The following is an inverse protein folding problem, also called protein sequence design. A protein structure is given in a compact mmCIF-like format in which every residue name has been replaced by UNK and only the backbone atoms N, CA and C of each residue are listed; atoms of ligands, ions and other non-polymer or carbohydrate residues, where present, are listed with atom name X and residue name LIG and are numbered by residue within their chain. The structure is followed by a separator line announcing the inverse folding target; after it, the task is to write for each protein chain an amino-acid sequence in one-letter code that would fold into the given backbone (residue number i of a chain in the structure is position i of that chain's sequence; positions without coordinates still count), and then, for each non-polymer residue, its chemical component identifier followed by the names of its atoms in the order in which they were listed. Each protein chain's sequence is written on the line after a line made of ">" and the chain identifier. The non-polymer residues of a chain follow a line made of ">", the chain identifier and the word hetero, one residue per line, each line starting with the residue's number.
data_IF_169009400256
#
_entry.id   IF_169009400256
#
_cell.length_a   1.000
_cell.length_b   1.000
_cell.length_c   1.000
_cell.angle_alpha   90.00
_cell.angle_beta   90.00
_cell.angle_gamma   90.00
#
_symmetry.space_group_name_H-M   'P 1'
#
loop_
_entity.id
_entity.type
_entity.pdbx_description
1 polymer ?
#
# COMPACT_ATOMS: atom_id res chain seq x y z
N UNK A 1 -43.50 -58.22 18.40
CA UNK A 1 -44.19 -57.22 19.72
C UNK A 1 -42.36 -56.62 19.88
N UNK A 2 -42.86 -55.12 20.03
CA UNK A 2 -41.65 -54.21 20.56
C UNK A 2 -40.37 -54.68 21.30
N UNK A 3 -39.79 -53.53 21.13
CA UNK A 3 -39.33 -52.42 21.01
C UNK A 3 -37.54 -51.75 21.13
N UNK A 4 -37.29 -51.08 20.66
CA UNK A 4 -36.96 -49.57 20.69
C UNK A 4 -35.34 -49.73 21.32
N UNK A 5 -34.33 -48.62 20.65
CA UNK A 5 -33.38 -47.84 21.06
C UNK A 5 -33.14 -47.79 22.99
N UNK A 6 -31.56 -47.63 22.86
CA UNK A 6 -31.56 -46.39 22.94
C UNK A 6 -29.90 -46.21 23.22
N UNK A 7 -29.41 -45.09 22.95
CA UNK A 7 -27.68 -44.66 23.36
C UNK A 7 -27.61 -44.54 24.88
N UNK A 8 -26.29 -44.55 25.61
CA UNK A 8 -25.82 -43.45 25.46
C UNK A 8 -24.86 -44.13 27.34
N UNK A 9 -23.38 -43.07 26.97
CA UNK A 9 -22.75 -42.55 27.41
C UNK A 9 -21.61 -43.37 28.22
N UNK A 10 -20.31 -42.88 28.30
CA UNK A 10 -19.08 -43.01 29.45
C UNK A 10 -18.20 -44.05 28.80
N UNK A 11 -16.67 -43.77 29.05
CA UNK A 11 -15.98 -42.65 29.42
C UNK A 11 -14.40 -42.73 28.85
N UNK A 12 -14.18 -41.62 28.43
CA UNK A 12 -12.25 -41.31 28.55
C UNK A 12 -11.46 -42.33 28.70
N UNK A 13 -10.81 -42.63 27.77
CA UNK A 13 -8.98 -42.61 28.14
C UNK A 13 -8.07 -42.67 27.05
N UNK A 14 -7.24 -42.42 27.02
CA UNK A 14 -5.73 -42.56 26.27
C UNK A 14 -5.99 -41.77 24.93
N UNK A 15 -5.85 -40.50 24.55
CA UNK A 15 -4.51 -39.97 24.02
C UNK A 15 -4.00 -38.90 24.18
N UNK A 16 -2.98 -38.68 24.38
CA UNK A 16 -1.78 -37.52 24.78
C UNK A 16 -0.35 -38.20 24.20
N UNK A 17 -0.01 -37.25 23.95
CA UNK A 17 1.64 -37.01 23.44
C UNK A 17 2.00 -37.97 21.51
N UNK A 18 1.85 -37.01 20.89
CA UNK A 18 2.82 -36.19 19.98
C UNK A 18 2.68 -35.28 18.68
N UNK A 19 3.00 -34.03 19.39
CA UNK A 19 2.90 -33.05 18.68
C UNK A 19 3.55 -32.22 19.38
N UNK A 20 5.22 -31.76 19.67
CA UNK A 20 5.52 -30.55 19.85
C UNK A 20 7.36 -30.55 19.79
N UNK A 21 7.96 -30.51 18.65
CA UNK A 21 8.97 -30.17 18.60
C UNK A 21 8.65 -29.32 17.20
N UNK A 22 8.58 -27.73 16.35
CA UNK A 22 9.38 -26.73 15.89
C UNK A 22 9.44 -25.71 16.27
N UNK A 23 9.81 -25.22 17.54
CA UNK A 23 10.21 -23.88 17.76
C UNK A 23 11.44 -23.69 18.13
N UNK A 24 12.19 -22.88 17.84
CA UNK A 24 13.33 -22.00 18.31
C UNK A 24 14.22 -22.62 17.15
N UNK A 25 14.82 -21.59 15.82
CA UNK A 25 15.52 -20.79 16.46
C UNK A 25 15.64 -19.47 15.63
N UNK A 26 15.84 -18.30 16.37
CA UNK A 26 17.00 -16.92 15.39
C UNK A 26 16.44 -15.57 15.90
N UNK A 27 17.38 -15.36 17.60
CA UNK A 27 17.38 -14.01 18.15
C UNK A 27 18.73 -14.35 18.91
N UNK A 28 20.31 -13.86 17.81
CA UNK A 28 21.42 -13.18 18.49
C UNK A 28 22.09 -12.40 17.65
N UNK A 29 21.80 -11.19 17.87
CA UNK A 29 23.65 -10.02 17.77
C UNK A 29 23.33 -8.74 18.20
N UNK A 30 23.67 -8.06 19.27
CA UNK A 30 23.49 -6.64 19.01
C UNK A 30 24.36 -6.61 20.77
N UNK A 31 24.95 -6.50 21.36
CA UNK A 31 25.88 -5.85 22.42
C UNK A 31 26.02 -4.32 22.09
N UNK A 32 25.90 -3.87 23.56
CA UNK A 32 26.49 -2.63 23.67
C UNK A 32 28.07 -2.45 23.57
N UNK A 33 28.79 -0.81 22.50
CA UNK A 33 29.94 -0.64 23.34
C UNK A 33 30.00 0.77 22.83
N UNK A 34 29.69 1.52 23.73
CA UNK A 34 30.40 2.64 24.18
C UNK A 34 31.16 3.14 25.09
N UNK A 35 32.66 3.87 25.28
CA UNK A 35 32.43 5.51 25.33
C UNK A 35 33.61 5.78 25.24
N UNK A 36 33.29 7.17 24.70
CA UNK A 36 34.46 8.47 24.97
C UNK A 36 35.66 8.83 23.97
N UNK A 37 36.33 9.73 23.66
CA UNK A 37 36.28 11.05 24.69
C UNK A 37 36.67 12.65 23.11
N UNK A 38 36.78 13.33 23.70
CA UNK A 38 37.42 14.50 23.80
C UNK A 38 36.99 15.38 22.69
N UNK A 39 37.59 16.68 23.04
CA UNK A 39 37.06 18.20 22.40
C UNK A 39 38.59 18.56 21.61
N UNK A 40 38.63 19.39 20.44
CA UNK A 40 39.46 20.73 20.71
C UNK A 40 38.91 21.59 20.03
N UNK A 41 39.72 22.71 21.09
CA UNK A 41 38.56 23.95 20.72
C UNK A 41 39.53 24.46 19.59
N UNK A 42 39.60 25.44 18.76
CA UNK A 42 39.97 27.27 18.20
C UNK A 42 39.46 28.10 17.58
N UNK A 43 38.81 28.83 18.41
CA UNK A 43 38.08 30.05 17.91
C UNK A 43 39.61 31.00 17.41
N UNK A 44 39.38 31.70 16.42
CA UNK A 44 39.57 32.84 16.16
C UNK A 44 38.91 33.35 15.10
N UNK A 45 38.56 34.69 15.42
CA UNK A 45 37.60 35.83 14.67
C UNK A 45 38.54 37.08 14.52
N UNK A 46 38.26 37.93 13.61
CA UNK A 46 37.38 38.13 12.39
C UNK A 46 37.84 39.19 11.39
N UNK A 47 37.08 39.42 10.33
CA UNK A 47 36.91 40.64 9.24
C UNK A 47 37.73 40.17 8.07
N UNK A 48 37.37 40.37 6.83
CA UNK A 48 37.54 41.36 5.72
C UNK A 48 35.84 41.79 5.07
N UNK A 49 35.45 42.55 5.16
CA UNK A 49 34.87 43.05 3.80
C UNK A 49 35.14 43.03 2.73
N UNK A 50 34.34 42.45 1.96
CA UNK A 50 34.49 42.80 0.15
C UNK A 50 33.03 42.68 -0.15
N UNK A 51 33.10 43.50 -1.22
CA UNK A 51 31.25 44.44 -1.96
C UNK A 51 30.74 43.08 -2.56
N UNK A 52 29.76 43.71 -2.85
CA UNK A 52 28.57 42.94 -3.67
C UNK A 52 28.82 42.27 -5.25
N UNK A 53 28.52 41.08 -5.43
CA UNK A 53 28.49 40.72 -6.44
C UNK A 53 27.16 40.11 -6.99
N UNK A 54 25.78 40.45 -7.11
CA UNK A 54 24.92 39.61 -6.84
C UNK A 54 24.89 38.74 -8.46
N UNK A 55 25.48 37.55 -8.01
CA UNK A 55 25.32 36.47 -8.81
C UNK A 55 23.64 35.86 -9.14
N UNK A 56 23.08 36.11 -10.28
CA UNK A 56 21.91 36.07 -10.26
C UNK A 56 22.42 34.78 -10.42
N UNK A 57 22.10 33.72 -9.74
CA UNK A 57 21.79 32.17 -9.48
C UNK A 57 20.14 31.66 -9.49
N UNK A 58 19.87 32.02 -10.73
CA UNK A 58 18.88 31.24 -11.24
C UNK A 58 18.90 30.07 -11.84
N UNK A 59 20.04 29.15 -10.92
CA UNK A 59 19.72 28.04 -10.92
C UNK A 59 18.68 27.78 -10.09
N UNK A 60 17.86 26.91 -11.11
CA UNK A 60 16.21 26.16 -10.84
C UNK A 60 17.15 25.27 -9.53
N UNK A 61 16.03 24.80 -8.44
CA UNK A 61 16.74 24.95 -7.32
C UNK A 61 15.99 23.13 -7.56
N UNK A 62 16.54 22.11 -7.84
CA UNK A 62 15.90 21.52 -8.58
C UNK A 62 15.17 20.98 -7.70
N UNK A 63 13.64 20.79 -8.01
CA UNK A 63 12.86 20.30 -6.76
C UNK A 63 12.56 19.39 -6.56
N UNK A 64 12.73 19.22 -5.16
CA UNK A 64 12.87 17.63 -4.73
C UNK A 64 11.69 17.19 -3.82
N UNK A 65 11.73 15.94 -4.05
CA UNK A 65 10.30 14.77 -4.17
C UNK A 65 10.14 15.37 -2.61
N UNK A 66 8.66 15.34 -2.72
CA UNK A 66 7.64 16.11 -1.68
C UNK A 66 7.02 14.29 -1.02
N UNK A 67 7.06 14.63 0.84
CA UNK A 67 6.94 13.26 1.12
C UNK A 67 5.57 13.41 2.00
N UNK A 68 4.50 13.00 1.91
CA UNK A 68 3.15 13.36 2.82
C UNK A 68 3.17 11.84 3.58
N UNK A 69 2.57 11.77 4.43
CA UNK A 69 1.02 10.99 5.24
C UNK A 69 0.24 11.55 5.37
N UNK A 70 -0.93 10.74 4.61
CA UNK A 70 -2.05 10.79 5.23
C UNK A 70 -2.64 9.08 6.23
N UNK A 71 -2.65 10.10 7.32
CA UNK A 71 -3.66 8.75 8.52
C UNK A 71 -4.55 8.68 9.23
N UNK A 72 -5.12 7.47 8.52
CA UNK A 72 -6.33 7.36 8.80
C UNK A 72 -6.58 6.37 10.44
N UNK A 73 -5.41 5.80 10.88
CA UNK A 73 -5.72 4.88 12.01
C UNK A 73 -6.09 5.89 13.02
N UNK A 74 -6.85 7.02 13.14
CA UNK A 74 -7.50 7.66 14.19
C UNK A 74 -9.63 7.77 13.98
N UNK A 75 -9.56 7.19 12.82
CA UNK A 75 -10.74 7.17 12.28
C UNK A 75 -11.26 5.77 12.00
N UNK A 76 -12.55 5.99 12.04
CA UNK A 76 -13.45 4.00 11.72
C UNK A 76 -12.74 3.53 11.00
N UNK A 77 -12.70 2.24 11.04
CA UNK A 77 -12.53 0.91 10.17
C UNK A 77 -13.23 0.54 9.86
N UNK A 78 -14.66 0.43 10.33
CA UNK A 78 -15.85 0.01 9.92
C UNK A 78 -16.75 1.28 8.83
N UNK A 79 -16.97 0.05 7.79
CA UNK A 79 -17.42 1.12 6.88
C UNK A 79 -19.22 1.44 6.89
N UNK A 80 -19.61 0.63 7.76
CA UNK A 80 -21.18 1.09 7.82
C UNK A 80 -21.09 2.18 8.61
N UNK A 81 -20.38 2.99 9.35
CA UNK A 81 -20.15 4.07 9.99
C UNK A 81 -18.69 5.18 9.86
N UNK A 82 -18.90 4.87 8.40
CA UNK A 82 -17.35 5.46 7.82
C UNK A 82 -18.25 7.02 7.52
N UNK A 83 -17.94 8.61 7.69
CA UNK A 83 -18.14 9.46 7.09
C UNK A 83 -17.33 9.71 5.70
N UNK A 84 -18.13 9.89 4.47
CA UNK A 84 -17.71 9.64 3.43
C UNK A 84 -18.00 11.13 2.54
N UNK A 85 -18.71 11.99 3.44
CA UNK A 85 -18.85 13.35 2.85
C UNK A 85 -17.76 14.19 3.61
N UNK A 86 -17.12 14.16 4.84
CA UNK A 86 -16.46 14.85 4.99
C UNK A 86 -15.08 14.22 6.13
N UNK A 87 -14.15 13.22 5.50
CA UNK A 87 -13.32 11.90 6.55
C UNK A 87 -12.46 13.05 7.16
N UNK A 88 -12.65 13.15 8.83
CA UNK A 88 -11.34 13.59 9.12
C UNK A 88 -10.12 12.90 9.30
N UNK A 89 -9.42 13.26 8.12
CA UNK A 89 -8.11 12.62 7.76
C UNK A 89 -7.10 13.22 8.33
N UNK A 90 -5.91 12.42 9.17
CA UNK A 90 -4.82 13.33 9.66
C UNK A 90 -3.82 13.77 8.36
N UNK A 91 -3.14 14.61 8.09
CA UNK A 91 -2.18 15.03 7.14
C UNK A 91 -1.23 15.51 7.93
N UNK A 92 0.25 15.09 7.30
CA UNK A 92 1.31 15.42 7.73
C UNK A 92 2.42 15.42 6.55
N UNK A 93 3.17 16.60 6.48
CA UNK A 93 4.18 16.66 5.86
C UNK A 93 5.45 15.50 6.21
N UNK A 94 6.67 14.80 5.79
CA UNK A 94 7.59 14.37 5.80
C UNK A 94 8.76 14.66 5.97
N UNK A 95 9.69 14.64 6.56
CA UNK A 95 11.15 14.86 6.11
C UNK A 95 11.60 13.44 5.52
N UNK A 96 13.32 13.85 4.52
CA UNK A 96 13.55 12.80 4.77
C UNK A 96 14.18 11.13 5.66
N UNK A 97 13.81 11.86 7.06
CA UNK A 97 14.11 11.10 8.08
C UNK A 97 12.69 10.36 8.53
N UNK A 98 11.79 10.63 8.00
CA UNK A 98 10.21 10.30 8.46
C UNK A 98 9.89 10.80 9.68
N UNK A 99 10.22 12.08 9.90
CA UNK A 99 9.70 13.12 10.80
C UNK A 99 8.56 14.09 10.30
N UNK A 100 7.36 13.90 11.39
CA UNK A 100 6.01 14.17 10.64
C UNK A 100 5.88 15.31 11.19
N UNK A 101 5.74 16.70 10.71
CA UNK A 101 4.80 17.97 10.62
C UNK A 101 3.67 17.93 10.50
N UNK A 102 2.55 18.56 11.32
CA UNK A 102 0.96 18.33 10.96
C UNK A 102 1.10 19.48 9.57
N UNK A 103 -0.18 19.23 8.86
CA UNK A 103 -0.35 19.82 7.93
C UNK A 103 -1.91 19.60 7.66
N UNK A 104 -2.61 20.40 6.77
CA UNK A 104 -3.95 20.09 6.39
C UNK A 104 -4.38 19.63 5.24
N UNK A 105 -5.83 18.86 4.59
CA UNK A 105 -6.33 18.25 3.70
C UNK A 105 -6.19 19.56 3.01
N UNK A 106 -6.22 21.08 3.00
CA UNK A 106 -6.24 22.24 2.37
C UNK A 106 -5.04 22.23 1.80
N UNK A 107 -3.86 22.57 2.67
CA UNK A 107 -2.32 22.74 2.31
C UNK A 107 -2.13 21.27 1.06
N UNK A 108 -2.39 20.31 1.90
CA UNK A 108 -2.12 19.28 1.05
C UNK A 108 -2.52 19.23 -0.46
N UNK A 109 -3.56 19.27 -1.00
CA UNK A 109 -4.44 19.62 -2.13
C UNK A 109 -3.98 21.03 -2.45
N UNK A 110 -3.82 22.10 -1.90
CA UNK A 110 -2.96 23.25 -2.38
C UNK A 110 -1.81 22.95 -3.23
N UNK A 111 -0.79 22.28 -2.42
CA UNK A 111 0.27 21.82 -3.13
C UNK A 111 0.45 20.86 -3.78
N UNK A 112 -0.05 19.83 -4.22
CA UNK A 112 -0.04 18.50 -5.22
C UNK A 112 -0.86 19.20 -6.08
N UNK A 113 -1.65 20.40 -6.41
CA UNK A 113 -2.24 21.16 -7.75
C UNK A 113 -1.14 21.74 -8.30
N UNK A 114 0.01 22.37 -8.05
CA UNK A 114 1.20 22.10 -8.56
C UNK A 114 2.20 21.11 -9.15
N UNK A 115 2.11 19.96 -8.34
CA UNK A 115 2.80 18.73 -8.66
C UNK A 115 2.94 18.23 -10.43
N UNK A 116 3.99 17.44 -10.45
CA UNK A 116 4.05 16.97 -11.91
C UNK A 116 3.41 15.75 -11.81
N UNK A 117 3.30 15.24 -10.43
CA UNK A 117 2.60 14.12 -10.44
C UNK A 117 2.72 13.81 -8.43
N UNK A 118 1.62 12.67 -8.56
CA UNK A 118 1.43 12.53 -6.77
C UNK A 118 1.38 10.82 -6.84
N UNK A 119 2.15 10.33 -5.87
CA UNK A 119 2.18 8.34 -6.08
C UNK A 119 1.83 8.40 -4.41
N UNK A 120 0.40 7.65 -4.68
CA UNK A 120 -0.15 6.81 -3.43
C UNK A 120 0.41 5.47 -3.11
N UNK A 121 1.24 5.81 -2.01
CA UNK A 121 1.77 3.66 -1.25
C UNK A 121 0.86 3.46 -0.53
N UNK A 122 0.41 2.42 -0.59
CA UNK A 122 -0.77 1.54 0.36
C UNK A 122 0.43 0.25 0.68
N UNK A 123 0.68 0.21 1.81
CA UNK A 123 1.20 -1.02 2.64
C UNK A 123 0.33 -2.14 2.70
N UNK A 124 1.13 -3.28 3.52
CA UNK A 124 0.03 -4.25 3.98
C UNK A 124 0.04 -4.54 5.14
N UNK A 125 -0.62 -5.94 5.85
CA UNK A 125 -0.81 -5.98 7.25
C UNK A 125 0.18 -5.81 7.91
N UNK A 126 -0.25 -6.28 9.19
CA UNK A 126 0.72 -5.54 10.40
C UNK A 126 2.19 -4.63 10.72
N UNK A 127 1.80 -3.62 10.44
CA UNK A 127 2.40 -2.42 10.53
C UNK A 127 2.17 -1.42 11.65
N UNK A 128 2.87 -1.26 12.52
CA UNK A 128 2.39 -0.24 13.07
C UNK A 128 2.84 1.36 12.95
N UNK A 129 2.27 2.35 13.52
CA UNK A 129 2.30 3.81 13.04
C UNK A 129 3.36 3.94 12.56
N UNK A 130 4.40 4.07 12.78
CA UNK A 130 6.05 3.96 13.36
C UNK A 130 6.83 3.19 11.68
N UNK A 131 6.09 2.04 11.85
CA UNK A 131 6.74 1.13 10.74
C UNK A 131 6.30 1.37 9.36
N UNK A 132 4.78 1.81 9.28
CA UNK A 132 4.03 2.19 8.30
C UNK A 132 5.43 3.43 7.34
N UNK A 133 5.48 4.54 8.07
CA UNK A 133 6.36 5.53 7.98
C UNK A 133 7.69 4.81 7.23
N UNK A 134 8.49 4.10 8.04
CA UNK A 134 9.57 3.67 7.75
C UNK A 134 9.65 2.54 7.14
N UNK A 135 8.43 1.77 6.23
CA UNK A 135 8.46 0.94 5.39
C UNK A 135 8.14 2.13 3.68
N UNK A 136 7.28 2.67 4.03
CA UNK A 136 6.65 4.02 2.91
C UNK A 136 8.09 4.43 2.30
N UNK A 137 9.09 4.94 3.29
CA UNK A 137 10.16 5.89 2.56
C UNK A 137 11.28 4.59 2.19
N UNK A 138 11.07 2.98 2.48
CA UNK A 138 11.90 2.32 2.28
C UNK A 138 11.63 1.69 1.08
N UNK A 139 10.23 1.76 0.60
CA UNK A 139 9.45 1.90 -0.83
C UNK A 139 10.51 3.09 -1.54
N UNK A 140 9.61 3.99 -0.84
CA UNK A 140 9.91 5.02 -1.99
C UNK A 140 11.30 5.64 -1.97
N UNK A 141 12.64 5.17 -1.55
CA UNK A 141 14.12 5.49 -1.91
C UNK A 141 14.36 4.34 -2.81
N UNK A 142 13.75 3.18 -2.49
CA UNK A 142 13.66 2.07 -3.84
C UNK A 142 13.90 2.61 -5.02
N UNK A 143 11.96 3.35 -5.24
CA UNK A 143 12.16 3.54 -6.24
C UNK A 143 12.63 4.74 -6.34
N UNK A 144 12.77 5.84 -5.77
CA UNK A 144 13.39 6.55 -6.36
C UNK A 144 14.69 6.92 -6.65
N UNK A 145 15.94 5.96 -6.56
CA UNK A 145 17.25 5.45 -7.10
C UNK A 145 17.05 5.17 -8.33
N UNK A 146 16.05 5.01 -8.93
CA UNK A 146 16.12 3.81 -10.47
C UNK A 146 15.14 5.35 -11.17
N UNK A 147 14.63 6.09 -10.68
CA UNK A 147 13.52 7.24 -11.65
C UNK A 147 14.40 8.04 -12.07
N UNK A 148 13.62 9.08 -13.09
CA UNK A 148 14.39 10.22 -13.43
C UNK A 148 13.98 11.21 -12.69
N UNK A 149 14.91 12.15 -12.60
CA UNK A 149 14.41 13.18 -11.61
C UNK A 149 13.81 14.54 -11.60
N UNK A 150 12.72 14.00 -12.69
CA UNK A 150 11.29 15.24 -12.35
C UNK A 150 10.92 14.39 -10.55
N UNK A 151 10.43 15.95 -10.40
CA UNK A 151 9.44 15.88 -8.73
C UNK A 151 8.50 15.30 -9.13
N UNK A 152 8.31 14.51 -7.78
CA UNK A 152 7.25 14.32 -7.15
C UNK A 152 6.11 14.38 -6.08
N UNK A 153 5.12 14.25 -5.41
CA UNK A 153 4.38 14.06 -4.49
C UNK A 153 4.38 12.79 -3.60
N UNK A 154 5.20 11.88 -3.11
CA UNK A 154 5.45 10.71 -2.64
C UNK A 154 4.41 10.55 -1.40
N UNK A 155 3.56 9.86 -1.10
CA UNK A 155 2.08 9.77 0.02
C UNK A 155 1.80 8.48 0.51
N UNK A 156 2.26 8.40 1.83
CA UNK A 156 2.51 7.40 2.53
C UNK A 156 0.64 7.28 3.15
N UNK A 157 -0.19 6.45 2.94
CA UNK A 157 -1.15 5.81 3.15
C UNK A 157 -1.04 4.82 4.81
N UNK A 158 -1.08 5.68 5.75
CA UNK A 158 -0.55 5.15 6.92
C UNK A 158 -2.33 4.73 7.19
N UNK A 159 -2.51 3.22 7.76
CA UNK A 159 -4.13 2.92 8.19
C UNK A 159 -3.73 1.58 9.36
N UNK A 160 -4.89 1.46 9.75
CA UNK A 160 -5.04 0.72 10.95
C UNK A 160 -4.71 -1.30 10.81
N UNK A 161 -3.60 -1.36 10.17
CA UNK A 161 -3.02 -2.70 9.95
C UNK A 161 -2.21 -3.39 11.17
N UNK A 162 -1.79 -2.74 12.14
CA UNK A 162 -1.29 -3.55 13.39
C UNK A 162 -2.08 -4.85 13.83
N UNK A 163 -0.95 -6.07 14.17
CA UNK A 163 -1.42 -7.00 14.86
C UNK A 163 -2.67 -7.51 15.27
N UNK A 164 -3.36 -7.76 14.89
CA UNK A 164 -4.88 -7.73 15.91
C UNK A 164 -5.77 -9.39 16.07
N UNK A 165 -5.21 -10.26 17.11
CA UNK A 165 -5.73 -11.46 17.34
C UNK A 165 -4.90 -12.58 16.52
N UNK A 166 -5.43 -13.76 16.43
CA UNK A 166 -4.64 -14.90 15.71
C UNK A 166 -5.24 -14.77 14.14
N UNK A 167 -3.59 -14.86 13.15
CA UNK A 167 -3.36 -15.29 11.80
C UNK A 167 -4.92 -15.44 11.20
N UNK A 168 -6.21 -15.93 10.71
CA UNK A 168 -6.63 -15.64 10.34
C UNK A 168 -7.77 -14.72 10.65
N UNK A 169 -7.83 -14.72 12.15
CA UNK A 169 -8.92 -13.51 12.13
C UNK A 169 -7.96 -12.54 12.63
N UNK A 170 -7.18 -12.19 12.46
CA UNK A 170 -6.19 -10.82 11.68
C UNK A 170 -6.48 -10.22 10.37
N UNK A 171 -6.02 -11.08 9.73
CA UNK A 171 -6.27 -11.42 8.43
C UNK A 171 -7.97 -11.22 7.66
N UNK A 172 -9.16 -11.45 8.81
CA UNK A 172 -10.66 -11.14 7.98
C UNK A 172 -10.75 -9.98 8.89
N UNK A 173 -10.30 -9.60 10.15
CA UNK A 173 -10.67 -7.93 10.34
C UNK A 173 -9.51 -6.90 9.49
N UNK A 174 -8.33 -6.95 8.55
CA UNK A 174 -7.77 -6.83 7.71
C UNK A 174 -8.46 -6.30 6.43
N UNK A 175 -8.72 -7.55 6.06
CA UNK A 175 -9.41 -7.64 4.71
C UNK A 175 -11.10 -6.12 4.92
N UNK A 176 -11.41 -6.59 6.19
CA UNK A 176 -12.94 -5.64 6.06
C UNK A 176 -12.18 -4.04 6.66
N UNK A 177 -11.70 -3.80 6.72
CA UNK A 177 -10.84 -2.89 6.88
C UNK A 177 -10.38 -2.21 5.97
N UNK A 178 -9.34 -2.87 5.10
CA UNK A 178 -9.27 -2.45 3.64
C UNK A 178 -10.52 -1.94 2.65
N UNK A 179 -11.42 -2.74 2.95
CA UNK A 179 -12.87 -1.74 2.29
C UNK A 179 -12.68 -0.73 2.49
N UNK A 180 -13.10 -0.45 3.91
CA UNK A 180 -13.20 1.06 4.64
C UNK A 180 -12.44 2.14 3.99
N UNK A 181 -10.82 1.82 4.18
CA UNK A 181 -9.66 2.07 3.49
C UNK A 181 -9.82 2.81 1.79
N UNK A 182 -10.39 1.48 1.18
CA UNK A 182 -10.03 1.90 -0.25
C UNK A 182 -11.58 3.17 -0.53
N UNK A 183 -12.55 3.25 0.42
CA UNK A 183 -13.71 4.74 0.56
C UNK A 183 -13.16 5.86 1.05
N UNK A 184 -11.90 5.67 2.01
CA UNK A 184 -11.26 6.94 2.30
C UNK A 184 -10.29 7.80 0.96
N UNK A 185 -9.76 6.30 0.61
CA UNK A 185 -8.47 6.61 -0.60
C UNK A 185 -9.51 7.03 -1.74
N UNK A 186 -10.30 6.34 -2.19
CA UNK A 186 -11.60 6.97 -3.19
C UNK A 186 -12.01 8.15 -2.85
N UNK A 187 -12.06 9.14 -1.38
CA UNK A 187 -12.74 10.30 -1.34
C UNK A 187 -11.29 11.40 -2.11
N UNK A 188 -10.04 10.72 -1.43
CA UNK A 188 -8.83 11.27 -2.22
C UNK A 188 -8.52 11.66 -3.52
N UNK A 189 -9.33 10.19 -4.22
CA UNK A 189 -8.74 10.29 -5.86
C UNK A 189 -9.56 11.24 -6.16
N UNK A 190 -11.19 11.70 -5.80
CA UNK A 190 -11.70 12.08 -6.36
C UNK A 190 -11.19 13.74 -6.52
N UNK A 191 -10.95 13.89 -5.10
CA UNK A 191 -10.10 15.69 -4.74
C UNK A 191 -8.74 15.56 -5.90
N UNK A 192 -8.31 14.80 -5.89
CA UNK A 192 -6.93 14.40 -7.19
C UNK A 192 -7.75 14.85 -8.77
N UNK A 193 -8.95 14.13 -8.73
CA UNK A 193 -9.57 14.29 -10.19
C UNK A 193 -9.72 15.71 -10.29
N UNK A 194 -10.17 16.23 -9.29
CA UNK A 194 -10.99 17.77 -9.03
C UNK A 194 -9.48 19.24 -9.95
N UNK A 195 -8.60 18.62 -8.67
CA UNK A 195 -7.80 19.39 -9.77
C UNK A 195 -6.41 18.97 -10.53
N UNK A 196 -7.06 17.80 -11.21
CA UNK A 196 -6.45 17.05 -11.97
C UNK A 196 -4.71 16.54 -12.35
N UNK A 197 -4.36 16.29 -11.28
CA UNK A 197 -3.20 16.20 -10.73
C UNK A 197 -3.18 14.16 -11.48
N UNK A 198 -1.98 14.13 -12.20
CA UNK A 198 -1.48 12.98 -12.62
C UNK A 198 -1.40 12.33 -11.22
N UNK A 199 -1.75 11.03 -11.22
CA UNK A 199 -1.79 9.79 -10.08
C UNK A 199 -1.41 8.98 -9.89
N UNK A 200 -0.03 8.24 -9.84
CA UNK A 200 -0.04 6.87 -9.86
C UNK A 200 -0.05 6.05 -8.11
N UNK A 201 -0.34 4.99 -8.15
CA UNK A 201 -0.85 3.62 -7.10
C UNK A 201 0.08 2.41 -6.77
N UNK A 202 0.59 2.40 -5.64
CA UNK A 202 1.12 1.23 -5.31
C UNK A 202 0.71 0.20 -4.23
N UNK A 203 0.61 -0.63 -4.53
CA UNK A 203 -0.08 -1.36 -3.25
C UNK A 203 0.51 -2.81 -2.97
N UNK A 204 0.88 -2.94 -1.74
CA UNK A 204 1.27 -4.19 -1.20
C UNK A 204 0.34 -5.24 -0.77
N UNK A 205 0.07 -6.77 -1.12
CA UNK A 205 -0.52 -7.26 -0.35
C UNK A 205 -2.25 -6.93 0.23
N UNK A 206 -2.68 -6.33 1.34
CA UNK A 206 -3.64 -5.74 1.24
C UNK A 206 -3.64 -4.20 1.15
N UNK A 207 -2.90 -3.70 0.90
CA UNK A 207 -2.31 -2.53 0.71
C UNK A 207 -2.74 -2.36 -1.08
N UNK A 208 -2.91 -3.72 -1.38
CA UNK A 208 -3.37 -4.35 -3.06
C UNK A 208 -4.84 -3.57 -3.01
N UNK A 209 -5.56 -4.65 -1.81
CA UNK A 209 -7.29 -4.19 -1.79
C UNK A 209 -7.33 -3.04 -1.76
N UNK A 210 -6.86 -2.27 -0.83
CA UNK A 210 -7.08 -0.71 -0.85
C UNK A 210 -6.91 0.14 -2.11
N UNK A 211 -6.00 0.04 -2.93
CA UNK A 211 -5.54 0.30 -4.39
C UNK A 211 -6.68 0.42 -5.35
N UNK A 212 -7.16 -1.06 -5.48
CA UNK A 212 -7.96 -1.37 -6.42
C UNK A 212 -9.74 -1.23 -5.59
N UNK A 213 -9.94 -1.24 -4.56
CA UNK A 213 -10.74 -0.98 -4.05
C UNK A 213 -11.43 0.68 -4.07
N UNK A 214 -10.29 1.82 -3.70
CA UNK A 214 -10.27 2.92 -3.98
C UNK A 214 -10.79 3.10 -5.57
N UNK A 215 -9.89 2.99 -6.57
CA UNK A 215 -10.58 2.63 -7.95
C UNK A 215 -11.73 2.29 -7.75
N UNK A 216 -12.42 1.73 -7.70
CA UNK A 216 -13.79 1.02 -7.76
C UNK A 216 -14.59 1.68 -7.52
N UNK A 217 -14.80 2.55 -5.94
CA UNK A 217 -15.28 3.09 -5.27
C UNK A 217 -15.38 4.96 -6.10
N UNK A 218 -14.53 5.33 -6.22
CA UNK A 218 -14.01 6.03 -7.42
C UNK A 218 -14.95 6.39 -7.95
N UNK A 219 -14.85 5.44 -9.23
CA UNK A 219 -16.04 5.26 -10.28
C UNK A 219 -17.20 4.80 -10.16
N UNK A 220 -18.14 5.00 -9.07
CA UNK A 220 -19.04 4.54 -8.35
C UNK A 220 -19.49 3.52 -7.87
N UNK A 221 -18.69 2.14 -7.66
CA UNK A 221 -18.70 0.85 -6.93
C UNK A 221 -18.69 1.09 -5.92
N UNK A 222 -19.24 -0.05 -5.35
CA UNK A 222 -19.55 -0.13 -3.75
C UNK A 222 -18.44 -1.02 -2.88
N UNK A 223 -18.09 -0.67 -2.03
CA UNK A 223 -17.25 -1.82 -0.93
C UNK A 223 -18.09 -2.06 0.39
N UNK A 224 -18.11 -2.91 0.82
CA UNK A 224 -18.91 -3.59 2.24
C UNK A 224 -20.66 -2.72 2.09
N UNK A 225 -21.27 -2.68 0.98
CA UNK A 225 -22.63 -1.87 0.47
C UNK A 225 -22.32 -0.45 0.66
N UNK A 226 -21.02 0.45 0.81
CA UNK A 226 -21.41 1.66 1.14
C UNK A 226 -20.70 2.41 -0.40
N UNK A 227 -21.10 3.19 -0.86
CA UNK A 227 -20.56 4.37 -2.19
C UNK A 227 -20.40 5.55 -1.67
N UNK A 228 -19.55 6.63 -2.60
CA UNK A 228 -19.33 8.15 -2.22
C UNK A 228 -20.17 8.31 -2.88
N UNK A 229 -20.99 9.46 -1.90
CA UNK A 229 -21.90 10.23 -2.81
C UNK A 229 -21.46 11.25 -4.18
N UNK A 230 -22.68 11.45 -4.99
CA UNK A 230 -22.34 11.79 -6.25
C UNK A 230 -21.65 10.82 -7.30
N UNK A 231 -21.53 11.46 -8.22
CA UNK A 231 -21.60 10.46 -9.58
C UNK A 231 -20.06 9.70 -9.63
N UNK A 232 -19.66 8.76 -9.98
CA UNK A 232 -18.47 8.19 -10.17
C UNK A 232 -17.56 8.99 -11.06
N UNK A 233 -16.32 9.08 -10.76
CA UNK A 233 -15.28 9.67 -11.63
C UNK A 233 -14.65 8.31 -12.14
N UNK A 234 -14.76 8.72 -13.41
CA UNK A 234 -13.48 7.29 -14.35
C UNK A 234 -13.00 8.56 -15.66
N UNK A 235 -11.80 7.56 -15.96
CA UNK A 235 -11.34 8.04 -16.87
C UNK A 235 -9.87 8.71 -16.11
N UNK A 236 -9.41 9.05 -15.16
CA UNK A 236 -8.30 9.04 -14.27
C UNK A 236 -7.12 8.99 -14.99
N UNK A 237 -6.85 7.91 -15.76
CA UNK A 237 -5.56 7.51 -16.30
C UNK A 237 -4.59 7.27 -15.34
N UNK A 238 -5.18 6.24 -14.15
CA UNK A 238 -4.14 5.92 -13.24
C UNK A 238 -3.25 4.94 -13.18
N UNK A 239 -2.11 4.67 -13.64
CA UNK A 239 -1.60 3.77 -13.41
C UNK A 239 -0.93 3.17 -12.28
N UNK A 240 -1.21 1.44 -11.98
CA UNK A 240 -1.42 0.96 -10.82
C UNK A 240 -0.13 -0.13 -10.69
N UNK A 241 0.62 -0.01 -9.44
CA UNK A 241 1.55 -1.43 -9.36
C UNK A 241 0.98 -1.67 -8.14
N UNK A 242 0.65 -3.27 -8.43
CA UNK A 242 0.32 -4.12 -7.50
C UNK A 242 1.19 -5.26 -6.87
N UNK A 243 1.78 -5.43 -5.70
CA UNK A 243 2.58 -6.34 -5.24
C UNK A 243 1.89 -7.36 -4.26
N UNK A 244 2.41 -8.43 -4.92
CA UNK A 244 1.51 -9.85 -4.19
C UNK A 244 0.01 -9.79 -3.46
N UNK A 245 -0.83 -8.67 -4.54
CA UNK A 245 -2.28 -8.21 -4.18
C UNK A 245 -2.67 -9.28 -3.39
N UNK A 246 -3.22 -8.45 -2.35
CA UNK A 246 -4.29 -9.59 -1.17
C UNK A 246 -5.94 -9.29 -1.44
N UNK A 247 -6.15 -9.87 -2.59
CA UNK A 247 -7.59 -9.76 -3.32
C UNK A 247 -7.82 -11.05 -4.01
N UNK A 248 -9.22 -10.81 -4.82
CA UNK A 248 -9.49 -12.70 -5.19
C UNK A 248 -9.13 -11.96 -6.49
N UNK A 249 -8.65 -13.34 -6.87
CA UNK A 249 -8.50 -13.48 -8.61
C UNK A 249 -9.37 -12.92 -9.94
N UNK A 250 -10.42 -12.68 -9.26
CA UNK A 250 -11.59 -12.33 -10.02
C UNK A 250 -12.47 -10.77 -9.81
N UNK A 251 -11.58 -10.33 -8.85
CA UNK A 251 -12.64 -9.20 -7.90
C UNK A 251 -12.56 -8.17 -9.43
N UNK A 252 -11.23 -7.90 -10.07
CA UNK A 252 -11.30 -7.16 -11.14
C UNK A 252 -11.66 -7.57 -12.52
N UNK A 253 -12.19 -8.75 -12.42
CA UNK A 253 -13.05 -9.02 -13.69
C UNK A 253 -14.66 -8.82 -13.79
N UNK A 254 -14.80 -8.81 -15.20
CA UNK A 254 -16.49 -8.42 -15.60
C UNK A 254 -17.28 -9.06 -14.32
N UNK A 255 -18.13 -8.04 -13.63
CA UNK A 255 -18.70 -8.86 -12.88
C UNK A 255 -18.36 -8.89 -11.26
N UNK A 256 -16.81 -8.93 -11.12
CA UNK A 256 -16.50 -9.08 -9.70
C UNK A 256 -16.68 -7.62 -9.14
N UNK A 257 -15.98 -8.01 -7.47
CA UNK A 257 -15.82 -7.27 -6.70
C UNK A 257 -15.88 -5.66 -6.77
N UNK A 258 -14.16 -5.45 -7.01
CA UNK A 258 -13.75 -4.30 -7.94
C UNK A 258 -13.32 -4.19 -9.69
N UNK A 259 -15.18 -4.83 -9.95
CA UNK A 259 -15.31 -4.68 -11.81
C UNK A 259 -14.72 -3.27 -11.78
N UNK A 260 -14.96 -2.40 -11.25
CA UNK A 260 -14.83 -0.76 -11.70
C UNK A 260 -13.91 0.09 -11.60
N UNK A 261 -12.68 -0.81 -10.89
CA UNK A 261 -11.54 -0.41 -10.57
C UNK A 261 -10.27 -0.19 -11.88
N UNK A 262 -11.20 -0.81 -13.40
CA UNK A 262 -10.56 -0.77 -14.72
C UNK A 262 -10.65 0.66 -15.11
N UNK A 263 -11.92 1.49 -14.69
CA UNK A 263 -12.82 2.56 -15.75
C UNK A 263 -11.52 3.17 -15.55
N UNK A 264 -10.26 3.88 -13.89
CA UNK A 264 -9.89 4.52 -13.67
C UNK A 264 -8.47 3.87 -14.00
N UNK A 265 -7.73 3.14 -14.42
CA UNK A 265 -6.71 2.79 -14.63
C UNK A 265 -6.08 2.95 -16.32
N UNK A 266 -5.36 3.62 -16.19
CA UNK A 266 -4.48 3.09 -17.66
C UNK A 266 -3.35 1.68 -17.86
N UNK A 267 -3.02 1.43 -16.88
CA UNK A 267 -2.16 0.26 -16.81
C UNK A 267 -2.51 -0.14 -15.50
N UNK A 268 -1.45 -1.56 -15.28
CA UNK A 268 -1.25 -2.27 -14.08
C UNK A 268 0.01 -3.09 -14.16
N UNK A 269 1.05 -2.79 -13.60
CA UNK A 269 1.76 -3.66 -13.29
C UNK A 269 1.47 -4.66 -11.73
N UNK A 270 1.86 -6.04 -12.48
CA UNK A 270 1.17 -7.00 -11.64
C UNK A 270 2.61 -8.07 -11.07
N UNK A 271 3.09 -7.64 -10.10
CA UNK A 271 4.37 -8.76 -8.78
C UNK A 271 3.27 -10.14 -8.41
N UNK A 272 3.50 -11.36 -8.28
CA UNK A 272 2.89 -11.97 -8.04
C UNK A 272 3.86 -12.89 -7.75
N UNK A 273 3.61 -13.67 -6.43
CA UNK A 273 4.31 -15.56 -6.11
C UNK A 273 3.70 -16.47 -6.19
N UNK A 274 4.03 -17.26 -7.01
CA UNK A 274 3.18 -18.80 -7.01
C UNK A 274 3.81 -19.17 -5.59
N UNK A 275 4.63 -19.30 -5.46
CA UNK A 275 5.26 -19.74 -4.05
C UNK A 275 4.65 -19.09 -2.80
N UNK A 276 4.31 -18.18 -2.51
CA UNK A 276 3.43 -17.58 -1.13
C UNK A 276 2.68 -18.42 -0.45
N UNK A 277 3.21 -18.85 0.54
CA UNK A 277 2.28 -19.80 1.57
C UNK A 277 1.71 -19.07 2.10
N UNK A 278 1.70 -17.81 2.56
CA UNK A 278 0.77 -16.87 2.86
C UNK A 278 -1.03 -17.21 1.92
N UNK A 279 -0.54 -16.16 0.91
CA UNK A 279 -1.57 -15.92 -0.14
C UNK A 279 -2.22 -17.12 -0.76
N UNK A 280 -1.14 -18.41 -0.64
CA UNK A 280 -1.91 -20.19 -0.72
C UNK A 280 -2.81 -20.38 -0.06
N UNK A 281 -2.98 -19.57 1.18
CA UNK A 281 -4.24 -19.80 2.37
C UNK A 281 -5.42 -18.78 2.20
N UNK A 282 -5.06 -18.16 1.14
CA UNK A 282 -5.84 -16.48 0.91
C UNK A 282 -7.06 -16.85 1.20
N UNK A 283 -7.82 -18.25 0.74
CA UNK A 283 -9.57 -18.58 1.19
C UNK A 283 -9.41 -18.55 2.45
N UNK A 284 -8.63 -18.67 3.49
CA UNK A 284 -9.11 -19.02 5.07
C UNK A 284 -9.93 -17.93 5.63
N UNK A 285 -9.57 -16.18 4.47
CA UNK A 285 -10.35 -14.82 4.78
C UNK A 285 -12.03 -15.27 4.31
N UNK A 286 -12.18 -15.46 3.30
CA UNK A 286 -14.03 -15.63 2.89
C UNK A 286 -14.24 -17.28 3.50
N UNK A 287 -13.69 -17.64 3.76
CA UNK A 287 -14.27 -19.18 4.07
C UNK A 287 -14.59 -20.59 2.85
N UNK A 288 -14.33 -19.83 1.42
CA UNK A 288 -14.72 -20.25 0.38
C UNK A 288 -13.44 -21.09 -0.48
N UNK A 289 -13.30 -22.50 0.08
CA UNK A 289 -12.50 -23.03 -0.53
C UNK A 289 -12.41 -23.04 -2.22
N UNK A 290 -11.26 -22.65 -2.50
CA UNK A 290 -11.08 -22.46 -4.23
C UNK A 290 -10.60 -21.26 -4.49
N UNK A 291 -11.19 -20.05 -3.51
CA UNK A 291 -10.68 -18.97 -4.29
C UNK A 291 -9.17 -18.67 -3.71
N UNK A 292 -8.52 -17.88 -5.08
CA UNK A 292 -7.44 -17.74 -4.79
C UNK A 292 -7.50 -16.13 -5.01
N UNK A 293 -5.50 -15.61 -4.38
CA UNK A 293 -5.50 -14.41 -3.87
C UNK A 293 -4.84 -13.78 -5.74
N UNK A 294 -5.44 -12.96 -6.41
CA UNK A 294 -4.76 -12.64 -7.53
C UNK A 294 -2.70 -12.73 -7.44
N UNK A 295 -2.68 -12.14 -6.08
CA UNK A 295 -1.00 -11.94 -6.02
C UNK A 295 -0.52 -13.64 -5.77
N UNK A 296 -0.94 -14.18 -6.00
CA UNK A 296 -0.30 -15.67 -5.43
C UNK A 296 -0.71 -16.86 -6.89
N UNK A 297 -1.83 -16.63 -7.53
CA UNK A 297 -2.62 -16.94 -8.99
C UNK A 297 -1.96 -16.12 -10.36
N UNK A 298 -1.61 -15.10 -10.20
CA UNK A 298 -1.16 -14.03 -11.25
C UNK A 298 -2.44 -13.39 -12.12
N UNK A 299 -1.62 -12.93 -13.07
CA UNK A 299 -2.87 -12.28 -14.22
C UNK A 299 -4.17 -13.26 -14.56
N UNK A 300 -5.24 -12.40 -14.57
CA UNK A 300 -6.27 -13.04 -14.94
C UNK A 300 -6.94 -12.20 -16.12
N UNK A 301 -8.25 -12.54 -16.60
CA UNK A 301 -8.85 -11.78 -17.07
C UNK A 301 -9.09 -10.41 -16.53
N UNK A 302 -9.57 -9.18 -17.10
CA UNK A 302 -9.45 -7.85 -16.21
C UNK A 302 -10.98 -7.57 -17.05
N UNK A 303 -11.89 -6.58 -16.59
CA UNK A 303 -12.78 -5.89 -16.55
C UNK A 303 -12.30 -5.37 -17.93
N UNK A 304 -13.07 -4.69 -18.99
CA UNK A 304 -12.84 -3.72 -19.90
C UNK A 304 -12.48 -2.12 -19.27
N UNK A 305 -11.85 -1.16 -19.72
CA UNK A 305 -11.40 -0.11 -19.53
C UNK A 305 -12.60 1.13 -19.74
N UNK A 306 -12.78 2.48 -19.64
CA UNK A 306 -13.78 3.15 -19.90
C UNK A 306 -13.85 3.25 -21.12
N UNK A 307 -13.19 3.06 -22.14
CA UNK A 307 -12.64 3.00 -23.23
C UNK A 307 -13.28 1.88 -24.33
N UNK A 308 -13.24 0.95 -23.58
CA UNK A 308 -13.42 -0.25 -24.11
C UNK A 308 -12.31 -1.30 -24.13
N UNK A 309 -11.01 -0.88 -24.28
CA UNK A 309 -10.16 -1.47 -24.40
C UNK A 309 -9.54 -2.29 -23.35
N UNK A 310 -8.96 -3.56 -23.71
CA UNK A 310 -8.60 -4.21 -22.77
C UNK A 310 -7.36 -3.73 -21.53
N UNK A 311 -7.82 -3.89 -20.33
CA UNK A 311 -6.15 -3.35 -19.65
C UNK A 311 -4.95 -3.77 -20.01
N UNK A 312 -3.70 -2.70 -20.53
CA UNK A 312 -2.63 -3.18 -20.57
C UNK A 312 -2.12 -3.82 -18.89
N UNK A 313 -1.16 -4.70 -18.99
CA UNK A 313 -0.57 -5.22 -17.81
C UNK A 313 0.59 -6.14 -18.10
N UNK A 314 1.41 -5.51 -17.16
CA UNK A 314 3.03 -6.34 -17.49
C UNK A 314 2.89 -6.88 -16.20
N UNK A 315 3.15 -8.02 -15.89
CA UNK A 315 3.09 -9.22 -14.66
C UNK A 315 4.41 -9.96 -15.00
N UNK A 316 4.90 -10.19 -13.83
CA UNK A 316 5.98 -11.54 -13.38
C UNK A 316 5.58 -11.88 -12.19
N UNK A 317 6.17 -13.14 -12.31
CA UNK A 317 5.69 -14.36 -11.23
C UNK A 317 7.13 -13.94 -10.52
N UNK A 318 7.44 -13.78 -9.48
CA UNK A 318 8.74 -13.52 -8.60
C UNK A 318 8.95 -14.97 -7.41
N UNK A 319 7.99 -15.92 -7.78
CA UNK A 319 8.13 -17.01 -7.09
C UNK A 319 9.71 -17.45 -7.35
N UNK A 320 10.45 -17.41 -8.20
CA UNK A 320 12.13 -17.98 -8.28
C UNK A 320 12.91 -17.37 -7.56
N UNK A 321 12.87 -15.85 -6.92
CA UNK A 321 13.30 -14.90 -6.00
C UNK A 321 12.72 -14.76 -4.35
N UNK A 322 11.70 -14.76 -4.46
CA UNK A 322 11.06 -13.88 -2.95
C UNK A 322 10.43 -15.70 -2.06
N UNK A 323 10.69 -16.74 -3.53
CA UNK A 323 10.45 -17.79 -2.77
C UNK A 323 9.32 -17.88 -2.16
N UNK A 324 8.87 -18.73 -0.62
CA UNK A 324 7.88 -19.17 -0.12
C UNK A 324 7.43 -17.78 0.28
N UNK A 325 8.32 -16.74 0.38
CA UNK A 325 8.01 -15.55 1.66
C UNK A 325 7.04 -14.30 0.83
N UNK A 326 5.92 -14.24 2.03
CA UNK A 326 5.17 -12.66 1.96
C UNK A 326 6.05 -11.64 2.66
N UNK A 327 7.20 -11.21 2.39
CA UNK A 327 7.75 -10.03 2.69
C UNK A 327 8.01 -9.18 1.42
N UNK A 328 7.37 -7.93 1.68
CA UNK A 328 7.66 -6.92 0.59
C UNK A 328 8.80 -6.65 0.08
N UNK A 329 9.61 -6.41 1.24
CA UNK A 329 11.04 -5.77 0.48
C UNK A 329 11.94 -7.48 0.08
N UNK A 330 11.78 -8.19 -0.05
CA UNK A 330 11.99 -9.47 -0.86
C UNK A 330 12.01 -9.15 -2.46
N UNK A 331 10.49 -8.22 -2.30
CA UNK A 331 9.69 -8.27 -4.22
C UNK A 331 10.86 -7.29 -4.68
N UNK A 332 11.60 -5.86 -3.43
CA UNK A 332 12.32 -5.05 -3.82
C UNK A 332 14.09 -5.24 -3.52
N UNK A 333 14.20 -6.56 -3.54
CA UNK A 333 15.95 -6.88 -3.64
C UNK A 333 15.69 -7.47 -5.25
N UNK A 334 17.35 -6.99 -5.49
CA UNK A 334 17.85 -6.78 -6.95
C UNK A 334 17.28 -8.31 -8.10
N UNK A 335 16.41 -8.98 -7.31
CA UNK A 335 16.04 -10.07 -8.23
C UNK A 335 14.91 -10.37 -9.02
N UNK A 336 13.54 -9.58 -7.95
CA UNK A 336 12.28 -9.88 -8.50
C UNK A 336 12.62 -8.29 -9.30
N UNK A 337 13.31 -7.41 -9.37
CA UNK A 337 13.41 -5.75 -9.38
C UNK A 337 11.84 -4.73 -9.41
N UNK A 338 11.09 -4.98 -8.52
CA UNK A 338 10.25 -4.24 -8.25
C UNK A 338 10.02 -2.82 -7.58
N UNK A 339 11.71 -2.09 -7.58
CA UNK A 339 11.60 -0.99 -7.60
C UNK A 339 12.12 -0.40 -8.96
N UNK A 340 12.36 -0.75 -9.75
CA UNK A 340 12.89 -0.23 -11.26
C UNK A 340 11.15 -0.55 -11.85
N UNK A 341 10.65 -1.23 -11.69
CA UNK A 341 8.85 -1.80 -12.10
C UNK A 341 7.87 -0.81 -11.90
N UNK A 342 8.28 -0.09 -10.34
CA UNK A 342 7.60 0.93 -9.90
C UNK A 342 8.09 2.27 -10.66
N UNK A 343 9.40 2.13 -10.89
CA UNK A 343 10.13 3.50 -10.83
C UNK A 343 9.15 4.18 -12.95
N UNK A 344 9.61 2.92 -13.69
CA UNK A 344 9.31 3.01 -14.59
C UNK A 344 7.45 3.02 -15.09
N UNK A 345 7.12 2.69 -14.02
CA UNK A 345 5.35 2.98 -14.18
C UNK A 345 5.45 4.50 -13.49
N UNK A 346 6.19 4.86 -12.91
CA UNK A 346 5.78 6.58 -12.61
C UNK A 346 6.41 7.19 -13.69
N UNK A 347 7.32 6.99 -13.99
CA UNK A 347 7.77 8.18 -14.68
C UNK A 347 7.11 7.66 -16.72
N UNK A 348 6.18 7.30 -16.55
CA UNK A 348 5.63 6.94 -17.72
C UNK A 348 4.54 8.25 -17.40
N UNK A 349 4.38 8.58 -15.83
CA UNK A 349 3.27 9.65 -15.62
C UNK A 349 3.46 10.94 -16.42
N UNK A 350 5.11 11.11 -16.93
CA UNK A 350 5.53 12.63 -17.52
C UNK A 350 5.29 12.09 -19.20
N UNK A 351 5.06 12.97 -19.93
CA UNK A 351 5.37 12.97 -21.56
C UNK A 351 6.93 13.08 -22.01
N UNK A 352 7.29 12.42 -22.59
CA UNK A 352 8.72 12.59 -22.94
C UNK A 352 9.28 14.17 -23.95
#
# INVERSE_FOLDING_TARGET
>A
MQHLNHKAARSMQTRSQLSCLMLVMFVAAGLFIAPNAEADFFQLEPANEFSSVQADSGAAETAEDRLWLINTRRITSNAACADLVSPTLSISRLNACGQASPSSIDEYLATISQSPAVVLYAHGNRLESGEAIGRGLTVYRRTRQLRDRTPIDWVIWSWPSQKEGLLAKDARIKASRADTQGLYMAWILRRHAEIAVPTAMIGYSFGGRVVTGALHAAAGGKLAGRSLQGAGVTGMQINAGLVAPAIEDDWMQRCGYHSEATKNLNRLVLLYNRRDVILKRYWLINRVRGESALGYSGPKSFAARIDGTPLPVISKDCAPTVGVHHSEMDYYSDSCRAGEKMSALIDELFPN
#
